data_IF_945960693869
#
_entry.id   IF_945960693869
#
_cell.length_a   1.000
_cell.length_b   1.000
_cell.length_c   1.000
_cell.angle_alpha   90.00
_cell.angle_beta   90.00
_cell.angle_gamma   90.00
#
_symmetry.space_group_name_H-M   'P 1'
#
loop_
_entity.id
_entity.type
_entity.pdbx_description
1 polymer ?
#
# COMPACT_ATOMS: atom_id res chain seq x y z
N UNK A 1 -13.28 -28.80 -4.54
CA UNK A 1 -12.22 -27.35 -3.24
C UNK A 1 -13.45 -26.40 -3.55
N UNK A 2 -13.38 -25.92 -2.39
CA UNK A 2 -14.00 -24.44 -2.02
C UNK A 2 -12.93 -23.82 -1.88
N UNK A 3 -12.45 -22.59 -2.88
CA UNK A 3 -11.45 -21.28 -2.65
C UNK A 3 -11.86 -19.98 -2.28
N UNK A 4 -11.66 -19.50 -1.72
CA UNK A 4 -12.00 -17.76 -1.02
C UNK A 4 -10.85 -17.05 -1.60
N UNK A 5 -11.45 -15.47 -2.36
CA UNK A 5 -10.61 -14.64 -2.65
C UNK A 5 -10.77 -13.74 -2.85
N UNK A 6 -10.65 -11.93 -1.96
CA UNK A 6 -11.11 -10.68 -2.28
C UNK A 6 -10.57 -10.34 -3.97
N UNK A 7 -9.62 -11.14 -4.57
CA UNK A 7 -8.68 -10.68 -6.08
C UNK A 7 -9.02 -12.05 -7.19
N UNK A 8 -10.29 -12.56 -7.23
CA UNK A 8 -10.84 -13.39 -8.83
C UNK A 8 -10.02 -13.49 -9.92
N UNK A 9 -8.88 -12.47 -9.80
CA UNK A 9 -8.25 -11.82 -11.50
C UNK A 9 -6.93 -11.98 -11.05
N UNK A 10 -6.35 -13.01 -12.04
CA UNK A 10 -4.52 -13.58 -11.90
C UNK A 10 -3.86 -12.51 -12.43
N UNK A 11 -2.78 -12.16 -11.86
CA UNK A 11 -2.07 -10.98 -12.55
C UNK A 11 -1.48 -10.85 -13.76
N UNK A 12 -1.81 -12.10 -14.90
CA UNK A 12 -1.84 -12.09 -16.17
C UNK A 12 -3.39 -11.69 -16.91
N UNK A 13 -3.97 -11.24 -15.92
CA UNK A 13 -5.37 -10.67 -16.32
C UNK A 13 -6.45 -12.03 -16.80
N UNK A 14 -6.10 -13.22 -16.59
CA UNK A 14 -6.65 -14.63 -16.82
C UNK A 14 -8.18 -14.49 -15.53
N UNK A 15 -8.51 -15.17 -15.51
CA UNK A 15 -9.85 -15.82 -14.95
C UNK A 15 -9.16 -16.64 -14.02
N UNK A 16 -9.87 -17.56 -13.03
CA UNK A 16 -9.69 -18.51 -12.54
C UNK A 16 -10.16 -19.84 -12.41
N UNK A 17 -10.84 -19.36 -14.53
CA UNK A 17 -11.94 -20.66 -14.51
C UNK A 17 -11.42 -21.83 -15.66
N UNK A 18 -11.55 -22.47 -15.27
CA UNK A 18 -11.23 -23.98 -16.24
C UNK A 18 -11.24 -23.49 -18.00
N UNK A 19 -11.44 -22.48 -18.35
CA UNK A 19 -11.23 -21.62 -19.59
C UNK A 19 -10.26 -20.83 -19.66
N UNK A 20 -9.50 -20.83 -18.25
CA UNK A 20 -8.07 -19.65 -18.41
C UNK A 20 -7.11 -20.77 -18.10
N UNK A 21 -7.45 -21.79 -17.93
CA UNK A 21 -6.43 -22.77 -17.64
C UNK A 21 -6.31 -22.18 -15.61
N UNK A 22 -7.27 -22.28 -15.23
CA UNK A 22 -7.46 -21.97 -13.51
C UNK A 22 -8.59 -23.46 -12.89
N UNK A 23 -8.69 -23.56 -11.99
CA UNK A 23 -8.93 -25.11 -11.61
C UNK A 23 -10.35 -24.89 -10.75
N UNK A 24 -11.16 -23.41 -11.42
CA UNK A 24 -12.51 -23.25 -10.04
C UNK A 24 -13.46 -23.68 -11.63
N UNK A 25 -14.58 -24.04 -11.06
CA UNK A 25 -15.77 -24.90 -11.83
C UNK A 25 -16.86 -23.70 -12.31
N UNK A 26 -16.71 -23.09 -11.10
CA UNK A 26 -18.02 -21.91 -10.87
C UNK A 26 -17.39 -21.28 -9.86
N UNK A 27 -17.68 -19.83 -10.36
CA UNK A 27 -17.65 -18.40 -9.42
C UNK A 27 -18.75 -17.90 -8.78
N UNK A 28 -18.71 -17.71 -7.33
CA UNK A 28 -20.19 -17.10 -6.87
C UNK A 28 -19.22 -15.67 -6.01
N UNK A 29 -19.62 -14.19 -7.01
CA UNK A 29 -19.26 -12.65 -6.86
C UNK A 29 -20.34 -12.94 -5.73
N UNK A 30 -19.59 -12.26 -4.47
CA UNK A 30 -20.01 -11.57 -3.24
C UNK A 30 -20.57 -10.00 -3.54
N UNK A 31 -21.14 -8.98 -2.35
CA UNK A 31 -21.55 -8.06 -2.76
C UNK A 31 -20.43 -7.12 -3.42
N UNK A 32 -20.60 -6.21 -3.76
CA UNK A 32 -19.30 -4.88 -4.35
C UNK A 32 -18.96 -3.86 -3.47
N UNK A 33 -17.88 -3.71 -3.59
CA UNK A 33 -17.66 -2.70 -2.49
C UNK A 33 -18.11 -1.42 -2.50
N UNK A 34 -19.07 -1.09 -2.70
CA UNK A 34 -20.38 -0.10 -3.43
C UNK A 34 -21.65 -0.25 -2.30
N UNK A 35 -21.96 -1.65 -2.53
CA UNK A 35 -23.14 -2.40 -1.86
C UNK A 35 -22.60 -2.15 -0.81
N UNK A 36 -21.44 -3.11 -0.21
CA UNK A 36 -20.83 -2.68 1.00
C UNK A 36 -20.83 -1.19 1.84
N UNK A 37 -20.26 -0.36 1.49
CA UNK A 37 -20.14 0.88 1.90
C UNK A 37 -21.67 1.20 1.87
N UNK A 38 -22.70 1.05 1.13
CA UNK A 38 -24.13 1.91 1.12
C UNK A 38 -24.85 0.99 2.42
N UNK A 39 -24.42 -0.27 2.50
CA UNK A 39 -25.06 -0.79 3.61
C UNK A 39 -24.13 -0.77 5.67
N UNK A 40 -23.18 -0.03 5.08
CA UNK A 40 -22.10 0.99 6.04
C UNK A 40 -21.10 -0.59 6.80
N UNK A 41 -21.15 -1.63 6.23
CA UNK A 41 -20.00 -2.63 6.22
C UNK A 41 -18.56 -2.07 5.77
N UNK A 42 -18.55 -1.21 5.17
CA UNK A 42 -17.07 -0.56 4.89
C UNK A 42 -17.47 0.81 5.06
N UNK A 43 -16.36 1.58 5.16
CA UNK A 43 -16.14 2.71 5.12
C UNK A 43 -15.99 3.81 3.64
N UNK A 44 -16.95 4.52 3.74
CA UNK A 44 -16.39 5.56 2.59
C UNK A 44 -15.34 5.80 2.49
N UNK A 45 -14.56 6.34 1.27
CA UNK A 45 -13.64 7.13 0.99
C UNK A 45 -13.49 7.81 -0.18
N UNK A 46 -12.33 8.55 -0.09
CA UNK A 46 -11.80 9.05 -0.90
C UNK A 46 -10.39 9.05 -1.56
N UNK A 47 -10.09 9.13 -2.56
CA UNK A 47 -9.21 8.78 -3.53
C UNK A 47 -8.47 10.44 -4.12
N UNK A 48 -6.93 10.57 -3.32
CA UNK A 48 -6.40 11.58 -4.02
C UNK A 48 -5.28 11.35 -4.26
N UNK A 49 -5.43 12.12 -6.01
CA UNK A 49 -3.85 11.56 -6.45
C UNK A 49 -3.27 13.11 -6.36
N UNK A 50 -1.86 13.09 -6.24
CA UNK A 50 -1.02 14.44 -5.80
C UNK A 50 -0.44 14.13 -7.66
N UNK A 51 -0.19 15.32 -8.26
CA UNK A 51 0.66 15.64 -9.20
C UNK A 51 2.53 15.08 -9.02
N UNK A 52 2.76 14.20 -9.96
CA UNK A 52 4.13 13.35 -9.67
C UNK A 52 4.68 13.81 -11.40
N UNK A 53 5.74 14.07 -11.59
CA UNK A 53 7.14 14.02 -12.49
C UNK A 53 7.30 12.73 -12.97
N UNK A 54 7.26 11.74 -12.07
CA UNK A 54 7.40 10.32 -11.86
C UNK A 54 7.46 10.06 -13.54
N UNK A 55 8.43 9.54 -14.47
CA UNK A 55 8.46 8.99 -15.46
C UNK A 55 8.03 7.13 -15.48
N UNK A 56 7.49 6.50 -15.66
CA UNK A 56 7.01 5.16 -15.68
C UNK A 56 7.15 4.51 -17.03
N UNK A 57 7.96 3.80 -17.60
CA UNK A 57 8.27 3.11 -18.77
C UNK A 57 7.40 1.59 -18.76
N UNK A 58 7.34 1.16 -20.05
CA UNK A 58 7.04 -0.31 -20.25
C UNK A 58 8.28 -1.31 -19.81
N UNK A 59 9.36 -0.81 -19.96
CA UNK A 59 10.66 -2.07 -19.73
C UNK A 59 10.55 -1.80 -18.45
N UNK A 60 9.98 -1.08 -17.41
CA UNK A 60 10.22 -1.15 -16.07
C UNK A 60 9.54 -2.34 -15.46
N UNK A 61 8.68 -2.65 -15.83
CA UNK A 61 8.00 -3.75 -15.77
C UNK A 61 8.46 -5.17 -15.83
N UNK A 62 8.33 -5.97 -14.97
CA UNK A 62 8.75 -7.27 -14.40
C UNK A 62 8.10 -8.29 -15.37
N UNK A 63 8.38 -9.31 -16.45
CA UNK A 63 7.43 -9.78 -17.30
C UNK A 63 7.36 -11.40 -15.70
N UNK A 64 7.87 -11.29 -15.59
CA UNK A 64 7.38 -12.64 -14.24
C UNK A 64 6.58 -12.26 -13.28
N UNK A 65 6.47 -11.04 -13.08
CA UNK A 65 5.53 -10.49 -11.97
C UNK A 65 4.61 -9.78 -12.68
N UNK A 66 4.18 -9.42 -13.38
CA UNK A 66 3.93 -8.24 -14.07
C UNK A 66 3.40 -7.11 -13.33
N UNK A 67 4.52 -6.65 -12.56
CA UNK A 67 4.76 -5.50 -11.63
C UNK A 67 5.81 -4.95 -12.06
N UNK A 68 6.08 -3.88 -11.70
CA UNK A 68 7.38 -2.83 -11.66
C UNK A 68 8.27 -3.59 -11.00
N UNK A 69 9.95 -3.54 -11.61
CA UNK A 69 11.00 -3.97 -11.36
C UNK A 69 11.00 -3.21 -9.65
N UNK A 70 11.50 -3.85 -8.58
CA UNK A 70 11.61 -2.42 -7.80
C UNK A 70 13.05 -1.74 -7.72
N UNK A 71 14.15 -2.00 -8.67
CA UNK A 71 15.28 -1.26 -8.70
C UNK A 71 15.31 -0.19 -9.56
N UNK A 72 13.79 -0.69 -10.92
CA UNK A 72 14.05 0.57 -11.82
C UNK A 72 12.95 1.33 -11.36
N UNK A 73 12.12 0.96 -10.79
CA UNK A 73 10.81 2.00 -9.36
C UNK A 73 12.01 2.93 -8.78
N UNK A 74 12.40 2.59 -7.71
CA UNK A 74 13.56 3.24 -6.94
C UNK A 74 14.24 4.18 -7.75
N UNK A 75 14.84 3.93 -8.96
CA UNK A 75 15.61 5.19 -9.71
C UNK A 75 14.65 5.99 -10.34
N UNK A 76 13.72 5.57 -10.60
CA UNK A 76 12.36 6.79 -10.78
C UNK A 76 12.03 7.48 -10.19
N UNK A 77 12.01 7.18 -9.11
CA UNK A 77 11.65 7.74 -7.39
C UNK A 77 12.38 8.49 -7.00
N UNK A 78 14.10 8.03 -7.26
CA UNK A 78 15.58 8.52 -6.69
C UNK A 78 15.18 10.10 -7.65
N UNK A 79 15.36 9.86 -9.01
CA UNK A 79 15.50 11.02 -10.13
C UNK A 79 13.81 12.14 -9.82
N UNK A 80 13.36 11.48 -9.51
CA UNK A 80 11.50 12.44 -9.09
C UNK A 80 11.44 12.84 -7.91
N UNK A 81 10.89 14.16 -7.93
CA UNK A 81 10.50 14.69 -6.27
C UNK A 81 9.75 14.02 -5.53
N UNK A 82 9.59 12.78 -5.52
CA UNK A 82 7.50 11.98 -4.87
C UNK A 82 7.99 12.29 -3.15
N UNK A 83 9.23 12.19 -2.22
CA UNK A 83 9.42 12.11 -1.25
C UNK A 83 9.07 13.49 -0.73
N UNK A 84 9.73 14.69 -1.26
CA UNK A 84 8.90 15.92 -0.47
C UNK A 84 8.03 16.28 -1.31
N UNK A 85 6.94 15.52 -1.71
CA UNK A 85 5.45 15.72 -2.57
C UNK A 85 4.70 15.01 -1.34
N UNK A 86 4.88 13.62 -0.74
CA UNK A 86 4.31 12.71 -0.13
C UNK A 86 4.33 13.26 1.50
N UNK A 87 4.83 13.91 1.67
CA UNK A 87 5.02 14.45 3.38
C UNK A 87 4.04 16.05 3.06
N UNK A 88 4.08 16.85 1.68
CA UNK A 88 3.26 18.27 1.97
C UNK A 88 2.41 17.79 1.20
N UNK A 89 1.80 16.68 0.63
CA UNK A 89 0.50 16.02 0.40
C UNK A 89 -0.25 15.71 1.50
N UNK A 90 0.99 14.76 2.15
CA UNK A 90 -0.21 14.33 3.31
C UNK A 90 -0.12 15.22 4.18
N UNK A 91 0.51 16.58 5.04
CA UNK A 91 -0.24 17.17 5.76
C UNK A 91 -1.17 18.43 4.96
N UNK A 92 -1.28 18.43 4.03
CA UNK A 92 -2.45 18.92 3.23
C UNK A 92 -3.87 18.38 3.09
N UNK A 93 -3.91 16.76 3.30
CA UNK A 93 -5.30 16.05 2.45
C UNK A 93 -5.41 15.07 4.33
N UNK A 94 -4.46 14.86 5.24
CA UNK A 94 -4.67 13.86 5.61
C UNK A 94 -3.69 13.92 7.28
N UNK A 95 -3.67 15.42 7.73
CA UNK A 95 -2.77 16.22 8.96
C UNK A 95 -3.87 15.36 10.37
N UNK A 96 -2.96 15.31 11.17
CA UNK A 96 -3.53 14.31 11.97
C UNK A 96 -4.43 12.78 12.00
N UNK A 97 -4.25 12.31 10.78
CA UNK A 97 -4.74 10.95 10.67
C UNK A 97 -3.69 10.07 10.57
N UNK A 98 -4.42 9.12 11.59
CA UNK A 98 -3.69 7.63 11.51
C UNK A 98 -3.53 7.00 9.73
N UNK A 99 -2.14 6.94 9.08
CA UNK A 99 -1.69 6.66 7.91
C UNK A 99 -0.53 5.54 7.83
N UNK A 100 -0.80 4.79 7.33
CA UNK A 100 -0.10 3.99 6.77
C UNK A 100 0.63 4.10 5.30
N UNK A 101 1.64 3.93 5.20
CA UNK A 101 2.50 4.51 3.84
C UNK A 101 3.27 3.28 3.46
N UNK A 102 3.15 2.94 2.09
CA UNK A 102 3.72 2.01 1.27
C UNK A 102 4.39 2.19 0.69
N UNK A 103 5.93 1.57 0.75
CA UNK A 103 7.00 2.12 -0.41
C UNK A 103 7.72 1.20 -1.00
N UNK A 104 8.52 1.23 -1.86
CA UNK A 104 9.12 0.45 -2.71
C UNK A 104 10.02 -0.36 -2.41
N UNK A 105 10.68 -0.17 -1.21
CA UNK A 105 11.86 -0.68 -0.06
C UNK A 105 12.06 -0.39 0.95
N UNK A 106 12.84 -1.29 1.81
CA UNK A 106 12.78 -1.00 3.15
C UNK A 106 14.06 0.57 3.28
N UNK A 107 14.57 0.86 3.01
CA UNK A 107 16.01 2.02 2.95
C UNK A 107 14.50 3.36 2.39
N UNK A 108 13.53 3.04 1.31
CA UNK A 108 12.80 4.34 1.32
C UNK A 108 11.32 4.49 2.28
N UNK A 109 11.53 3.12 3.44
CA UNK A 109 10.91 3.50 4.70
C UNK A 109 11.35 4.43 5.69
N UNK A 110 12.25 3.89 5.53
CA UNK A 110 13.39 4.80 6.70
C UNK A 110 13.40 5.90 6.55
N UNK A 111 13.85 6.27 5.11
CA UNK A 111 14.05 7.70 4.21
C UNK A 111 12.80 8.32 4.86
N UNK A 112 11.50 8.34 4.18
CA UNK A 112 10.66 8.43 4.49
C UNK A 112 10.26 9.29 5.84
N UNK A 113 9.85 8.02 6.43
CA UNK A 113 10.04 8.02 8.41
C UNK A 113 10.78 9.01 8.48
N UNK A 114 12.17 9.33 8.05
CA UNK A 114 12.78 10.38 8.58
C UNK A 114 12.09 11.94 8.19
N UNK A 115 12.14 11.94 6.77
CA UNK A 115 11.11 13.27 6.63
C UNK A 115 9.96 12.95 7.21
N UNK A 116 9.00 12.61 7.23
CA UNK A 116 7.79 12.79 8.02
C UNK A 116 8.11 13.10 9.77
N UNK A 117 9.33 12.83 10.33
CA UNK A 117 9.78 13.17 11.85
C UNK A 117 10.32 14.71 11.55
N UNK A 118 11.73 14.96 10.58
CA UNK A 118 12.14 15.94 10.44
C UNK A 118 11.05 17.65 10.19
N UNK A 119 9.67 16.75 9.49
CA UNK A 119 8.65 17.60 9.17
C UNK A 119 7.74 18.28 10.93
N UNK A 120 8.42 17.41 11.77
CA UNK A 120 7.73 17.55 12.77
C UNK A 120 6.48 16.45 13.13
N UNK A 121 6.68 15.68 12.45
CA UNK A 121 4.59 14.34 12.24
C UNK A 121 6.12 13.42 12.70
N UNK A 122 5.14 12.65 14.05
CA UNK A 122 5.69 11.14 14.63
C UNK A 122 5.37 10.29 13.67
N UNK A 123 6.30 9.51 13.37
CA UNK A 123 6.43 8.63 12.06
C UNK A 123 7.67 7.47 12.57
N UNK A 124 7.48 6.27 12.20
CA UNK A 124 8.10 5.34 12.39
C UNK A 124 8.22 4.19 10.91
N UNK A 125 9.18 3.88 10.89
CA UNK A 125 9.25 2.38 9.69
C UNK A 125 9.00 0.86 10.22
N UNK A 126 8.58 0.25 9.39
CA UNK A 126 8.56 -1.11 10.14
C UNK A 126 8.73 -2.22 8.88
N UNK A 127 9.76 -2.73 9.04
CA UNK A 127 10.58 -3.69 7.98
C UNK A 127 11.18 -4.94 8.43
N UNK A 128 11.39 -6.03 7.63
CA UNK A 128 11.73 -7.19 8.02
C UNK A 128 13.32 -6.94 8.56
N UNK A 129 14.20 -5.66 9.31
CA UNK A 129 15.11 -5.47 9.63
C UNK A 129 14.48 -5.41 10.98
N UNK A 130 13.45 -5.35 11.44
CA UNK A 130 13.02 -5.33 13.08
C UNK A 130 12.50 -6.70 13.29
N UNK A 131 12.75 -7.09 14.74
CA UNK A 131 12.79 -7.80 15.05
C UNK A 131 11.23 -8.01 15.61
N UNK A 132 10.66 -9.20 16.28
CA UNK A 132 9.13 -9.62 16.15
C UNK A 132 8.94 -8.52 17.77
N UNK A 133 9.38 -8.54 18.16
CA UNK A 133 9.23 -7.61 19.86
C UNK A 133 8.95 -6.00 19.24
N UNK A 134 9.95 -5.09 18.51
CA UNK A 134 10.03 -4.30 18.23
C UNK A 134 8.91 -3.81 17.25
N UNK A 135 8.77 -4.78 16.28
CA UNK A 135 7.60 -4.46 15.54
C UNK A 135 6.18 -4.58 16.79
N UNK A 136 5.85 -5.44 17.17
CA UNK A 136 4.52 -5.38 18.50
C UNK A 136 4.93 -4.05 19.06
N UNK A 137 5.73 -3.48 19.49
CA UNK A 137 6.18 -2.15 20.25
C UNK A 137 6.02 -1.26 19.30
N UNK A 138 6.67 -0.98 18.02
CA UNK A 138 5.70 -0.20 17.05
C UNK A 138 4.18 0.04 16.40
N UNK A 139 4.15 -1.42 16.38
CA UNK A 139 2.12 -1.28 16.43
C UNK A 139 1.54 -0.53 17.23
N UNK A 140 1.78 -1.23 18.61
CA UNK A 140 1.07 -0.70 20.23
C UNK A 140 1.36 0.89 19.99
N UNK A 141 2.38 1.49 19.50
CA UNK A 141 2.49 2.93 19.98
C UNK A 141 1.33 3.71 18.38
N UNK A 142 1.57 3.12 17.61
CA UNK A 142 0.73 3.38 16.07
C UNK A 142 -0.73 3.34 16.41
N UNK A 143 -1.05 1.89 16.90
CA UNK A 143 -2.41 2.04 17.56
C UNK A 143 -2.90 2.71 18.29
N UNK A 144 -1.88 3.39 19.41
CA UNK A 144 -2.51 4.26 20.86
C UNK A 144 -2.24 5.92 19.92
N UNK A 145 -2.21 6.04 18.84
CA UNK A 145 -1.61 7.44 17.71
C UNK A 145 -0.26 8.53 18.63
N UNK A 146 0.33 7.71 19.37
CA UNK A 146 1.88 7.54 19.67
C UNK A 146 2.79 8.11 18.24
N UNK A 147 2.75 6.87 17.68
CA UNK A 147 3.12 7.50 15.81
C UNK A 147 1.53 7.55 14.51
N UNK A 148 2.03 8.65 13.97
CA UNK A 148 0.91 8.66 13.31
C UNK A 148 1.15 8.27 11.80
N UNK A 149 2.45 8.05 11.52
CA UNK A 149 2.60 7.59 10.16
C UNK A 149 3.49 6.62 10.34
N UNK A 150 2.85 5.33 9.27
CA UNK A 150 3.76 3.83 9.87
C UNK A 150 4.02 3.48 8.50
N UNK A 151 5.37 3.92 8.17
CA UNK A 151 6.05 3.33 6.77
C UNK A 151 6.23 1.91 6.40
N UNK A 152 6.14 1.48 5.52
CA UNK A 152 6.33 -0.30 5.62
C UNK A 152 6.51 -0.17 3.68
N UNK A 153 7.82 -1.79 3.59
CA UNK A 153 7.60 -2.17 2.69
C UNK A 153 6.92 -3.83 2.76
N UNK A 154 6.31 -3.90 2.17
CA UNK A 154 5.18 -5.52 1.90
C UNK A 154 5.38 -5.95 3.32
N UNK A 155 4.91 -5.37 4.62
CA UNK A 155 4.69 -5.91 5.70
C UNK A 155 3.39 -5.99 5.53
N UNK A 156 2.40 -4.89 5.19
CA UNK A 156 1.19 -4.85 5.55
C UNK A 156 0.16 -5.49 4.17
N UNK A 157 0.46 -6.30 3.51
CA UNK A 157 -0.03 -6.78 2.37
C UNK A 157 -1.97 -7.38 2.66
N UNK A 158 -2.21 -8.65 2.62
CA UNK A 158 -3.35 -9.22 2.31
C UNK A 158 -3.25 -9.68 3.80
N UNK A 159 -4.66 -9.63 4.76
CA UNK A 159 -4.93 -9.89 5.83
C UNK A 159 -4.07 -9.10 6.96
N UNK A 160 -3.90 -7.35 6.95
CA UNK A 160 -3.52 -6.93 8.12
C UNK A 160 -4.65 -5.94 8.02
N UNK A 161 -4.85 -5.96 9.29
CA UNK A 161 -6.48 -5.50 10.17
C UNK A 161 -5.93 -4.24 10.84
N UNK A 162 -6.57 -3.33 10.54
CA UNK A 162 -6.24 -1.91 11.90
C UNK A 162 -7.35 -1.02 11.64
N UNK A 163 -8.24 -1.14 12.25
CA UNK A 163 -9.68 -0.59 11.92
C UNK A 163 -9.69 1.02 12.57
N UNK A 164 -8.26 1.06 13.15
CA UNK A 164 -7.61 2.84 13.79
C UNK A 164 -7.62 3.76 12.08
N UNK A 165 -7.09 2.66 11.68
CA UNK A 165 -6.33 3.18 10.09
C UNK A 165 -7.46 4.00 9.38
N UNK A 166 -6.95 5.34 9.14
CA UNK A 166 -7.73 6.43 8.75
C UNK A 166 -7.43 7.24 7.58
N UNK A 167 -5.97 6.09 6.71
CA UNK A 167 -5.56 7.11 5.22
C UNK A 167 -4.50 6.00 4.90
N UNK A 168 -4.43 5.78 3.78
CA UNK A 168 -3.12 4.38 3.01
C UNK A 168 -2.46 6.00 2.24
N UNK A 169 -1.32 5.54 2.18
CA UNK A 169 -0.47 6.25 1.21
C UNK A 169 0.21 5.29 0.37
N UNK A 170 -0.07 5.24 -0.71
CA UNK A 170 1.00 4.86 -1.92
C UNK A 170 2.07 5.34 -2.36
N UNK A 171 3.02 5.20 -1.86
CA UNK A 171 4.15 6.23 -1.97
C UNK A 171 4.93 4.98 -3.13
N UNK A 172 4.39 4.18 -3.67
CA UNK A 172 4.90 3.01 -5.18
C UNK A 172 3.72 2.97 -6.03
N UNK A 173 4.36 3.30 -6.91
CA UNK A 173 3.52 3.29 -8.35
C UNK A 173 3.44 1.56 -8.20
N UNK A 174 2.21 1.07 -9.02
CA UNK A 174 1.95 -0.21 -8.98
C UNK A 174 1.19 -0.75 -10.37
N UNK A 175 1.29 -1.49 -10.98
CA UNK A 175 0.53 -2.16 -12.08
C UNK A 175 -0.65 -2.88 -11.64
N UNK A 176 0.00 -3.78 -10.12
CA UNK A 176 -1.42 -4.56 -9.47
C UNK A 176 -2.55 -3.85 -9.39
N UNK A 177 -3.75 -4.39 -9.50
CA UNK A 177 -4.90 -3.61 -9.06
C UNK A 177 -5.92 -4.60 -8.28
#
# INVERSE_FOLDING_TARGET
GLGVTATPIRADGKGLGRHASGYADQMIIGPSMRELISQQHLADYRLIMAETDLELTAEMISHTTGDYKPSALKKAMEDSNIVGDTVSTWKTYADGLLTVVFTCDVDSAEALAKEFRDAGIPAEAISSRNSNQERADILERFERRKTLVLCNNDLFGEGYDCPAMECAVMDRPTESY
#
